data_IF_155611008370
#
_entry.id   IF_155611008370
#
_cell.length_a   1.000
_cell.length_b   1.000
_cell.length_c   1.000
_cell.angle_alpha   90.00
_cell.angle_beta   90.00
_cell.angle_gamma   90.00
#
_symmetry.space_group_name_H-M   'P 1'
#
loop_
_entity.id
_entity.type
_entity.pdbx_description
1 polymer ?
#
# COMPACT_ATOMS: atom_id res chain seq x y z
N UNK A 1 -4.58 24.25 -4.15
CA UNK A 1 -5.41 23.91 -5.09
C UNK A 1 -5.37 22.62 -5.58
N UNK A 2 -6.42 22.03 -5.19
CA UNK A 2 -6.63 20.64 -5.93
C UNK A 2 -6.89 20.54 -6.99
N UNK A 3 -6.08 20.07 -8.20
CA UNK A 3 -5.95 20.10 -9.19
C UNK A 3 -6.90 18.82 -9.72
N UNK A 4 -8.31 18.84 -10.75
CA UNK A 4 -8.89 17.48 -10.58
C UNK A 4 -8.09 16.81 -11.70
N UNK A 5 -8.02 15.25 -11.24
CA UNK A 5 -7.58 14.52 -12.42
C UNK A 5 -8.47 14.62 -13.79
N UNK A 6 -8.24 14.32 -15.13
CA UNK A 6 -8.50 14.47 -16.14
C UNK A 6 -9.10 12.88 -16.30
N UNK A 7 -10.34 12.47 -16.18
CA UNK A 7 -10.86 11.13 -16.27
C UNK A 7 -10.21 10.55 -17.37
N UNK A 8 -10.55 11.08 -18.78
CA UNK A 8 -10.00 10.95 -20.10
C UNK A 8 -8.53 10.92 -20.42
N UNK A 9 -8.20 11.66 -19.74
CA UNK A 9 -6.14 11.64 -19.76
C UNK A 9 -6.10 9.71 -19.01
N UNK A 10 -6.51 9.43 -18.29
CA UNK A 10 -6.37 8.53 -17.30
C UNK A 10 -6.35 7.15 -17.88
N UNK A 11 -7.79 7.48 -18.75
CA UNK A 11 -8.61 6.28 -19.48
C UNK A 11 -7.47 5.84 -20.86
N UNK A 12 -6.94 6.87 -21.40
CA UNK A 12 -6.43 7.13 -22.02
C UNK A 12 -4.44 6.43 -22.18
N UNK A 13 -4.41 6.74 -20.79
CA UNK A 13 -2.93 5.70 -20.33
C UNK A 13 -3.27 4.67 -19.76
N UNK A 14 -4.14 4.01 -18.89
CA UNK A 14 -4.19 2.94 -18.89
C UNK A 14 -4.72 1.77 -20.23
N UNK A 15 -5.06 2.24 -21.09
CA UNK A 15 -5.12 0.91 -22.52
C UNK A 15 -4.06 1.55 -23.16
N UNK A 16 -3.30 2.40 -22.64
CA UNK A 16 -1.71 2.77 -24.30
C UNK A 16 -0.60 1.63 -23.74
N UNK A 17 0.95 2.18 -24.37
CA UNK A 17 1.69 1.09 -23.82
C UNK A 17 2.51 1.58 -22.72
N UNK A 18 2.12 2.62 -22.25
CA UNK A 18 2.58 3.65 -21.15
C UNK A 18 2.00 2.64 -19.89
N UNK A 19 0.66 2.93 -20.09
CA UNK A 19 -0.37 1.83 -18.86
C UNK A 19 0.46 0.37 -18.78
N UNK A 20 0.74 -0.33 -19.93
CA UNK A 20 1.00 -1.97 -19.83
C UNK A 20 2.35 -1.52 -19.06
N UNK A 21 3.28 -1.10 -19.94
CA UNK A 21 4.79 -0.70 -18.92
C UNK A 21 4.71 -0.54 -17.68
N UNK A 22 4.04 0.78 -16.90
CA UNK A 22 3.68 1.09 -15.81
C UNK A 22 3.20 -0.83 -15.14
N UNK A 23 2.44 -1.04 -15.70
CA UNK A 23 1.78 -2.66 -14.92
C UNK A 23 2.84 -3.44 -14.78
N UNK A 24 3.92 -4.07 -16.11
CA UNK A 24 4.78 -4.39 -15.68
C UNK A 24 5.83 -4.11 -14.80
N UNK A 25 6.67 -3.29 -14.73
CA UNK A 25 6.94 -2.55 -13.90
C UNK A 25 7.01 -2.68 -12.58
N UNK A 26 5.30 -2.58 -12.36
CA UNK A 26 4.79 -3.05 -10.83
C UNK A 26 4.97 -4.37 -10.59
N UNK A 27 4.23 -5.41 -11.67
CA UNK A 27 4.47 -6.88 -11.32
C UNK A 27 5.72 -7.47 -11.05
N UNK A 28 7.04 -6.69 -11.97
CA UNK A 28 8.52 -6.58 -11.13
C UNK A 28 8.79 -6.68 -9.72
N UNK A 29 8.35 -5.24 -9.12
CA UNK A 29 8.59 -5.12 -7.89
C UNK A 29 7.60 -5.70 -7.04
N UNK A 30 6.49 -6.13 -7.28
CA UNK A 30 5.83 -7.05 -6.44
C UNK A 30 6.53 -8.73 -6.73
N UNK A 31 7.14 -9.11 -7.44
CA UNK A 31 7.61 -10.00 -7.37
C UNK A 31 8.84 -10.32 -6.67
N UNK A 32 9.60 -9.13 -6.63
CA UNK A 32 10.66 -8.57 -5.60
C UNK A 32 10.35 -8.85 -4.50
N UNK A 33 9.78 -8.25 -4.03
CA UNK A 33 8.99 -7.22 -2.38
C UNK A 33 8.19 -8.77 -1.80
N UNK A 34 7.77 -9.19 -2.79
CA UNK A 34 6.36 -10.19 -2.15
C UNK A 34 6.55 -11.59 -3.03
N UNK A 35 7.89 -12.09 -2.99
CA UNK A 35 8.37 -13.57 -3.77
C UNK A 35 7.56 -14.70 -3.52
N UNK A 36 6.81 -14.58 -2.46
CA UNK A 36 5.39 -15.46 -1.77
C UNK A 36 4.33 -14.99 -1.58
N UNK A 37 3.34 -14.24 -2.33
CA UNK A 37 2.63 -13.73 -2.42
C UNK A 37 1.59 -14.44 -3.07
N UNK A 38 0.66 -14.79 -2.37
CA UNK A 38 -0.27 -15.66 -2.82
C UNK A 38 -2.04 -15.15 -2.09
N UNK A 39 -1.87 -14.01 -1.98
CA UNK A 39 -3.03 -13.54 -0.98
C UNK A 39 -3.40 -12.08 -1.08
N UNK A 40 -4.52 -11.21 -1.39
CA UNK A 40 -4.03 -10.03 -1.06
C UNK A 40 -5.25 -9.50 -0.01
N UNK A 41 -4.58 -8.30 0.88
CA UNK A 41 -3.91 -7.27 0.77
C UNK A 41 -2.72 -7.78 1.42
N UNK A 42 -1.42 -7.61 0.60
CA UNK A 42 -0.39 -7.80 1.41
C UNK A 42 0.48 -6.58 1.43
N UNK A 43 0.47 -6.12 2.75
CA UNK A 43 0.68 -5.31 3.92
C UNK A 43 2.15 -5.53 4.13
N UNK A 44 2.92 -4.81 3.83
CA UNK A 44 4.58 -4.39 4.42
C UNK A 44 4.32 -3.17 5.44
N UNK A 45 5.33 -3.71 6.58
CA UNK A 45 5.88 -2.00 7.49
C UNK A 45 7.16 -2.49 7.24
N UNK A 46 8.20 -1.46 6.91
CA UNK A 46 9.89 -2.07 6.95
C UNK A 46 10.37 -2.68 6.30
N UNK A 47 9.50 -2.96 4.80
CA UNK A 47 10.17 -4.05 4.24
C UNK A 47 9.67 -5.81 4.77
N UNK A 48 9.03 -5.88 5.92
CA UNK A 48 8.32 -7.03 6.76
C UNK A 48 6.90 -7.48 6.18
N UNK A 49 6.59 -8.43 5.63
CA UNK A 49 5.11 -8.62 5.75
C UNK A 49 4.44 -8.89 6.95
N UNK A 50 3.56 -8.11 7.15
CA UNK A 50 2.68 -8.46 8.69
C UNK A 50 1.10 -8.46 8.27
N UNK A 51 0.68 -9.83 8.30
CA UNK A 51 -0.55 -10.27 8.26
C UNK A 51 -1.83 -9.85 9.18
N UNK A 52 -0.96 -9.48 10.40
CA UNK A 52 -2.02 -8.37 11.29
C UNK A 52 -2.90 -7.59 11.07
N UNK A 53 -1.87 -6.72 10.01
CA UNK A 53 -2.08 -5.22 9.44
C UNK A 53 -3.59 -5.38 8.49
N UNK A 54 -3.85 -6.44 8.08
CA UNK A 54 -4.55 -6.80 6.99
C UNK A 54 -6.18 -6.75 8.10
N UNK A 55 -6.24 -7.17 9.17
CA UNK A 55 -7.62 -6.81 10.15
C UNK A 55 -7.04 -5.40 10.54
N UNK A 56 -6.42 -4.87 11.09
CA UNK A 56 -6.22 -3.68 12.07
C UNK A 56 -4.48 -3.18 11.87
N UNK A 57 -4.65 -2.64 10.79
CA UNK A 57 -3.79 -1.82 10.62
C UNK A 57 -2.86 -0.62 11.95
N UNK A 58 -4.02 0.70 11.78
CA UNK A 58 -3.59 1.03 13.17
C UNK A 58 -3.54 0.50 14.60
N UNK A 59 -4.05 -0.24 14.94
CA UNK A 59 -3.55 -1.45 16.14
C UNK A 59 -1.94 -1.80 16.30
N UNK A 60 -2.01 -2.36 14.77
CA UNK A 60 0.04 -2.71 14.51
C UNK A 60 0.66 -1.79 14.87
N UNK A 61 0.52 -0.14 13.89
CA UNK A 61 1.59 0.45 13.53
C UNK A 61 1.41 1.04 15.34
N UNK A 62 0.45 1.31 16.22
CA UNK A 62 0.64 1.90 17.19
C UNK A 62 1.36 1.47 18.56
N UNK A 63 1.00 -0.22 18.10
CA UNK A 63 1.74 -0.80 19.50
C UNK A 63 3.29 -1.67 18.62
N UNK A 64 3.82 -1.44 17.21
CA UNK A 64 4.83 -2.49 17.30
C UNK A 64 6.00 -1.29 16.10
N UNK A 65 5.06 -0.03 15.80
CA UNK A 65 6.12 0.73 15.10
C UNK A 65 6.56 2.29 14.97
N UNK A 66 4.96 2.61 15.70
CA UNK A 66 5.42 4.33 15.73
C UNK A 66 6.15 4.87 17.09
N UNK A 67 7.33 5.41 17.50
CA UNK A 67 8.05 6.24 18.28
C UNK A 67 8.31 7.29 18.02
N UNK A 68 8.35 8.01 18.62
CA UNK A 68 7.36 8.01 19.83
C UNK A 68 5.58 7.56 19.58
N UNK A 69 4.93 7.29 20.34
CA UNK A 69 3.79 7.37 19.71
C UNK A 69 2.61 8.44 20.08
N UNK A 70 2.54 8.64 18.95
CA UNK A 70 1.63 9.90 18.45
C UNK A 70 0.10 9.70 19.56
N UNK A 71 -0.35 10.78 19.65
CA UNK A 71 -1.72 11.02 20.37
C UNK A 71 -2.54 10.24 20.09
N UNK A 72 -2.92 10.39 18.70
CA UNK A 72 -3.86 9.85 18.35
C UNK A 72 -4.08 8.38 18.50
N UNK A 73 -2.69 7.73 18.76
CA UNK A 73 -2.75 6.19 19.52
C UNK A 73 -3.58 6.10 20.66
N UNK A 74 -3.94 7.01 21.20
CA UNK A 74 -4.64 6.80 22.22
C UNK A 74 -5.99 6.62 22.19
N UNK A 75 -6.81 7.04 20.83
CA UNK A 75 -7.96 6.79 20.72
C UNK A 75 -8.23 5.57 20.08
N UNK A 76 -7.09 4.76 19.56
CA UNK A 76 -7.52 3.47 19.55
C UNK A 76 -7.53 2.65 20.64
N UNK A 77 -8.04 2.41 21.66
CA UNK A 77 -7.85 1.69 22.83
C UNK A 77 -8.72 0.50 22.58
N UNK A 78 -8.64 -0.77 22.03
CA UNK A 78 -8.75 -1.86 21.97
C UNK A 78 -8.93 -3.36 23.06
#
# INVERSE_FOLDING_TARGET
>A
MASTIDANFVIKCSTSALGRQLMSQQGEIEKNRAPTLDWVPWIMINGVRVKEAEYNLWNVLCKNYLVPKPVECDNYQF
#
